data_IF_892688369807
#
_entry.id   IF_892688369807
#
_cell.length_a   1.000
_cell.length_b   1.000
_cell.length_c   1.000
_cell.angle_alpha   90.00
_cell.angle_beta   90.00
_cell.angle_gamma   90.00
#
_symmetry.space_group_name_H-M   'P 1'
#
loop_
_entity.id
_entity.type
_entity.pdbx_description
1 polymer ?
#
# COMPACT_ATOMS: atom_id res chain seq x y z
N UNK A 1 -39.11 14.64 34.31
CA UNK A 1 -39.25 16.82 33.85
C UNK A 1 -38.06 17.48 34.67
N UNK A 2 -36.97 17.96 33.61
CA UNK A 2 -36.23 18.97 34.42
C UNK A 2 -35.27 19.46 33.21
N UNK A 3 -36.33 19.99 32.36
CA UNK A 3 -35.65 21.16 30.89
C UNK A 3 -34.40 21.72 31.79
N UNK A 4 -33.05 21.58 31.33
CA UNK A 4 -32.04 22.82 31.62
C UNK A 4 -31.37 23.26 30.09
N UNK A 5 -32.36 24.17 29.15
CA UNK A 5 -31.60 24.65 27.86
C UNK A 5 -30.45 26.03 28.55
N UNK A 6 -29.47 25.85 27.73
CA UNK A 6 -28.57 26.87 27.87
C UNK A 6 -27.88 27.08 26.33
N UNK A 7 -26.86 27.78 25.73
CA UNK A 7 -27.48 28.80 24.77
C UNK A 7 -26.69 28.41 23.47
N UNK A 8 -27.13 28.85 22.03
CA UNK A 8 -26.32 29.07 20.76
C UNK A 8 -25.48 30.06 20.75
N UNK A 9 -24.33 29.74 20.47
CA UNK A 9 -23.18 30.60 20.03
C UNK A 9 -23.05 30.56 18.58
N UNK A 10 -23.38 31.94 18.07
CA UNK A 10 -23.01 32.05 16.40
C UNK A 10 -21.93 32.99 16.64
N UNK A 11 -20.93 32.74 15.49
CA UNK A 11 -20.12 33.79 14.44
C UNK A 11 -18.95 33.14 14.08
N UNK A 12 -18.34 32.81 13.11
CA UNK A 12 -18.22 33.91 12.11
C UNK A 12 -17.36 32.97 11.00
N UNK A 13 -17.62 32.88 9.65
CA UNK A 13 -16.85 32.36 8.48
C UNK A 13 -16.07 33.74 8.36
N UNK A 14 -15.05 33.24 7.89
CA UNK A 14 -14.03 34.39 6.84
C UNK A 14 -13.03 33.67 5.93
N UNK A 15 -13.75 33.82 4.76
CA UNK A 15 -13.47 33.32 3.58
C UNK A 15 -11.86 34.59 3.11
N UNK A 16 -10.74 33.88 2.55
CA UNK A 16 -10.04 35.64 1.58
C UNK A 16 -9.44 34.33 1.01
N UNK A 17 -9.75 34.64 -0.12
CA UNK A 17 -9.50 33.71 -2.12
C UNK A 17 -8.35 35.11 -2.28
N UNK A 18 -7.14 34.91 -2.46
CA UNK A 18 -6.13 35.68 -2.66
C UNK A 18 -5.06 35.11 -4.25
N UNK A 19 -5.85 34.70 -5.41
CA UNK A 19 -5.13 34.63 -6.46
C UNK A 19 -4.57 36.54 -7.25
N UNK A 20 -2.78 36.31 -7.57
CA UNK A 20 -2.94 37.24 -8.18
C UNK A 20 -2.70 36.38 -9.92
N UNK A 21 -3.58 36.74 -11.02
CA UNK A 21 -2.82 37.08 -12.12
C UNK A 21 -2.14 38.45 -12.52
N UNK A 22 -1.12 38.24 -13.32
CA UNK A 22 -0.65 39.55 -13.75
C UNK A 22 0.21 39.06 -15.36
N UNK A 23 0.36 39.52 -17.03
CA UNK A 23 0.66 38.57 -17.78
C UNK A 23 2.25 39.64 -17.99
N UNK A 24 2.36 39.70 -19.61
CA UNK A 24 4.29 39.38 -19.84
C UNK A 24 4.19 40.59 -20.50
N UNK A 25 5.73 41.40 -20.75
CA UNK A 25 5.90 42.10 -21.74
C UNK A 25 6.59 41.74 -22.81
N UNK A 26 6.29 41.62 -23.91
CA UNK A 26 7.21 41.71 -24.80
C UNK A 26 8.35 42.64 -25.61
N UNK A 27 9.48 42.12 -26.69
CA UNK A 27 10.19 43.11 -27.29
C UNK A 27 11.56 42.86 -26.97
N UNK A 28 12.35 42.31 -27.68
CA UNK A 28 12.54 42.30 -29.66
C UNK A 28 14.12 42.63 -29.86
N UNK A 29 14.35 42.01 -31.14
CA UNK A 29 15.64 42.49 -31.81
C UNK A 29 16.75 41.25 -32.11
N UNK A 30 16.36 40.89 -33.36
CA UNK A 30 17.96 40.66 -34.47
C UNK A 30 18.13 39.41 -34.78
N UNK A 31 18.38 38.13 -36.00
CA UNK A 31 18.46 37.32 -36.65
C UNK A 31 19.99 38.19 -36.97
N UNK A 32 21.01 36.66 -37.57
CA UNK A 32 20.65 35.52 -38.14
C UNK A 32 22.13 34.65 -38.14
N UNK A 33 22.60 34.00 -38.85
CA UNK A 33 21.45 32.73 -39.50
C UNK A 33 22.37 30.81 -39.06
N UNK A 34 22.05 29.87 -39.02
CA UNK A 34 22.27 28.56 -39.16
C UNK A 34 23.74 28.20 -39.31
N UNK A 35 23.63 26.87 -38.65
CA UNK A 35 22.95 25.45 -39.69
C UNK A 35 21.91 24.59 -39.36
N UNK A 36 21.78 23.91 -40.08
CA UNK A 36 21.17 22.48 -39.78
C UNK A 36 22.53 21.18 -39.45
N UNK A 37 21.87 20.09 -37.90
CA UNK A 37 21.85 18.88 -39.29
C UNK A 37 20.78 17.99 -39.66
N UNK A 38 20.52 17.74 -40.35
CA UNK A 38 20.26 16.54 -40.82
C UNK A 38 20.56 15.30 -40.16
N UNK A 39 19.50 14.51 -39.39
CA UNK A 39 19.73 13.16 -39.33
C UNK A 39 18.12 12.19 -39.33
N UNK A 40 17.89 11.64 -40.33
CA UNK A 40 16.37 11.11 -40.42
C UNK A 40 17.07 9.46 -40.08
N UNK A 41 15.88 9.15 -39.97
CA UNK A 41 15.95 7.89 -39.81
C UNK A 41 16.78 6.64 -38.99
N UNK A 42 16.00 5.94 -37.64
CA UNK A 42 15.46 4.45 -37.85
C UNK A 42 15.22 3.89 -36.27
N UNK A 43 14.20 3.52 -35.92
CA UNK A 43 13.46 2.52 -35.39
C UNK A 43 13.14 3.60 -33.89
N UNK A 44 11.70 3.57 -33.92
CA UNK A 44 10.67 3.65 -33.24
C UNK A 44 10.60 2.67 -32.81
N UNK A 45 11.76 1.67 -31.46
CA UNK A 45 11.75 0.76 -30.37
C UNK A 45 10.63 1.85 -29.72
N UNK A 46 8.91 1.45 -30.36
CA UNK A 46 8.07 1.39 -28.81
C UNK A 46 8.48 0.25 -27.78
N UNK A 47 8.57 1.50 -26.71
CA UNK A 47 9.02 0.29 -25.33
C UNK A 47 7.95 -0.89 -25.58
N UNK A 48 7.88 -1.95 -25.82
CA UNK A 48 6.99 -3.22 -25.70
C UNK A 48 7.37 -3.66 -24.58
N UNK A 49 5.83 -3.21 -23.88
CA UNK A 49 6.07 -3.78 -22.58
C UNK A 49 6.29 -5.48 -22.97
N UNK A 50 7.21 -5.76 -22.58
CA UNK A 50 7.94 -7.44 -22.11
C UNK A 50 7.40 -7.68 -21.16
N UNK A 51 5.98 -8.36 -21.76
CA UNK A 51 5.21 -9.25 -20.67
C UNK A 51 5.93 -10.41 -19.86
N UNK A 52 7.02 -9.72 -18.87
CA UNK A 52 7.17 -10.92 -18.53
C UNK A 52 6.53 -12.12 -17.65
N UNK A 53 6.62 -13.03 -18.57
CA UNK A 53 6.14 -14.28 -17.82
C UNK A 53 6.81 -14.85 -17.03
N UNK A 54 6.98 -14.53 -15.92
CA UNK A 54 7.92 -14.40 -14.55
C UNK A 54 6.91 -15.72 -13.95
N UNK A 55 7.65 -16.41 -13.06
CA UNK A 55 6.83 -17.35 -12.09
C UNK A 55 6.64 -16.35 -11.04
N UNK A 56 5.64 -16.38 -10.38
CA UNK A 56 5.34 -15.09 -9.46
C UNK A 56 6.13 -15.46 -7.79
N UNK A 57 7.02 -14.96 -7.47
CA UNK A 57 7.79 -15.13 -6.81
C UNK A 57 7.44 -13.74 -5.64
N UNK A 58 7.61 -14.57 -4.29
CA UNK A 58 7.26 -13.41 -3.21
C UNK A 58 8.74 -13.31 -2.46
N UNK A 59 9.09 -12.28 -2.21
CA UNK A 59 10.31 -11.65 -1.46
C UNK A 59 10.22 -11.16 -0.19
N UNK A 60 10.96 -11.45 1.08
CA UNK A 60 11.08 -10.85 2.57
C UNK A 60 11.34 -9.39 2.06
N UNK A 61 10.63 -8.51 3.07
CA UNK A 61 11.09 -7.23 3.19
C UNK A 61 11.47 -6.67 5.01
N UNK A 62 12.65 -6.15 4.81
CA UNK A 62 12.95 -5.67 6.10
C UNK A 62 11.68 -4.76 7.07
N UNK A 63 12.08 -3.87 8.08
CA UNK A 63 11.28 -3.08 9.10
C UNK A 63 11.78 -1.82 8.01
N UNK A 64 13.45 -1.59 7.90
CA UNK A 64 13.29 -0.68 7.36
C UNK A 64 12.96 -0.29 5.91
N UNK A 65 13.19 -1.15 5.50
CA UNK A 65 11.76 -1.14 3.47
C UNK A 65 10.10 -1.24 3.57
N UNK A 66 9.97 -1.10 5.26
CA UNK A 66 8.45 -1.10 5.39
C UNK A 66 8.36 0.28 5.74
N UNK A 67 9.30 1.01 6.55
CA UNK A 67 9.22 2.21 6.56
C UNK A 67 9.28 2.95 5.46
N UNK A 68 10.44 3.16 4.66
CA UNK A 68 10.76 3.98 3.35
C UNK A 68 9.73 3.39 2.45
N UNK A 69 8.37 2.67 2.82
CA UNK A 69 7.57 2.27 1.76
C UNK A 69 5.98 3.41 2.40
N UNK A 70 6.36 3.91 3.52
CA UNK A 70 5.67 4.75 4.12
C UNK A 70 4.50 3.84 4.89
N UNK A 71 5.01 2.28 5.10
CA UNK A 71 3.77 1.40 6.14
C UNK A 71 4.72 1.50 7.59
N UNK A 72 4.24 0.57 8.85
CA UNK A 72 4.66 0.81 9.85
C UNK A 72 3.82 1.02 10.95
N UNK A 73 3.99 1.00 11.84
CA UNK A 73 2.70 1.03 13.14
C UNK A 73 2.21 0.14 13.44
N UNK A 74 1.30 0.14 14.09
CA UNK A 74 -0.06 -1.05 14.52
C UNK A 74 -0.51 -2.14 12.71
N UNK A 75 -0.61 -2.46 13.20
CA UNK A 75 -0.85 -3.68 12.06
C UNK A 75 -0.88 -5.82 12.65
N UNK A 76 -0.53 -5.97 11.09
CA UNK A 76 -0.20 -7.88 10.99
C UNK A 76 1.01 -7.83 10.22
N UNK A 77 1.82 -8.34 10.72
CA UNK A 77 2.98 -8.93 9.83
C UNK A 77 2.78 -10.29 9.44
N UNK A 78 2.93 -10.91 9.06
CA UNK A 78 3.34 -12.07 7.80
C UNK A 78 4.87 -12.56 7.47
N UNK A 79 5.23 -13.67 8.32
CA UNK A 79 6.81 -14.25 7.72
C UNK A 79 6.43 -15.77 7.30
N UNK A 80 7.19 -16.64 6.54
CA UNK A 80 7.07 -18.26 6.13
C UNK A 80 6.96 -18.80 7.62
N UNK A 81 5.81 -19.64 7.67
CA UNK A 81 6.09 -20.33 8.94
C UNK A 81 7.09 -21.41 9.03
N UNK A 82 8.03 -21.26 9.94
CA UNK A 82 9.54 -22.30 10.01
C UNK A 82 10.09 -22.47 11.16
N UNK A 83 10.68 -23.05 11.40
CA UNK A 83 11.16 -23.77 12.96
C UNK A 83 11.90 -22.21 13.42
N UNK A 84 11.35 -21.05 13.96
CA UNK A 84 12.36 -20.12 14.65
C UNK A 84 11.47 -18.56 14.59
N UNK A 85 12.22 -18.24 15.12
CA UNK A 85 11.90 -16.21 14.63
C UNK A 85 11.83 -15.97 13.25
N UNK A 86 11.56 -14.65 12.93
CA UNK A 86 11.95 -14.41 11.05
C UNK A 86 13.49 -13.60 11.06
N UNK A 87 14.51 -14.68 10.86
CA UNK A 87 15.60 -14.71 10.43
C UNK A 87 15.97 -13.78 9.13
N UNK A 88 14.78 -13.86 8.46
CA UNK A 88 14.71 -13.33 6.88
C UNK A 88 13.68 -12.25 6.59
N UNK A 89 13.37 -11.36 7.58
CA UNK A 89 11.70 -10.82 7.31
C UNK A 89 10.65 -10.90 7.53
N UNK A 90 9.61 -10.28 6.68
CA UNK A 90 8.46 -10.59 6.40
C UNK A 90 7.85 -10.60 5.01
N UNK A 91 6.83 -11.51 4.79
CA UNK A 91 6.17 -11.37 3.56
C UNK A 91 4.94 -10.67 3.35
N UNK A 92 4.53 -9.78 4.32
CA UNK A 92 3.57 -9.25 4.31
C UNK A 92 2.94 -8.15 5.48
N UNK A 93 2.58 -7.32 5.18
CA UNK A 93 2.10 -6.03 6.08
C UNK A 93 0.89 -6.05 6.25
N UNK A 94 -0.21 -5.86 6.88
CA UNK A 94 -1.83 -5.06 7.41
C UNK A 94 -1.57 -4.06 7.86
N UNK A 95 -1.05 -2.62 7.51
CA UNK A 95 -0.98 -1.68 8.78
C UNK A 95 -2.90 -0.98 8.61
N UNK A 96 -2.90 -0.58 10.25
CA UNK A 96 -4.30 -0.22 10.63
C UNK A 96 -3.90 1.47 10.23
N UNK A 97 -4.77 2.29 9.56
CA UNK A 97 -4.87 3.34 8.97
C UNK A 97 -5.65 4.48 10.41
N UNK A 98 -6.08 5.31 10.82
CA UNK A 98 -7.09 5.98 11.35
C UNK A 98 -8.02 6.44 10.63
N UNK A 99 -8.79 6.52 10.39
CA UNK A 99 -9.88 6.83 9.56
C UNK A 99 -9.49 8.30 9.68
N UNK A 100 -9.61 8.97 7.90
CA UNK A 100 -10.11 8.40 6.82
C UNK A 100 -9.00 8.04 6.08
N UNK A 101 -8.37 7.18 6.32
CA UNK A 101 -7.18 6.64 5.48
C UNK A 101 -7.37 4.87 5.42
N UNK A 102 -6.94 4.55 4.13
CA UNK A 102 -7.74 3.11 4.13
C UNK A 102 -6.09 2.71 4.69
N UNK A 103 -6.29 1.03 5.23
CA UNK A 103 -5.19 0.60 5.81
C UNK A 103 -4.13 0.33 4.55
N UNK A 104 -3.41 0.39 5.41
CA UNK A 104 -1.78 0.13 4.64
C UNK A 104 -1.07 -1.42 4.43
N UNK A 105 -1.87 -2.22 3.10
CA UNK A 105 -1.71 -3.26 2.77
C UNK A 105 -0.08 -3.55 1.78
N UNK A 106 0.76 -4.75 2.38
CA UNK A 106 2.13 -4.31 1.11
C UNK A 106 2.77 -5.83 1.30
N UNK A 107 2.87 -6.39 0.30
CA UNK A 107 4.30 -7.58 -0.07
C UNK A 107 5.14 -6.72 -1.08
N UNK A 108 6.09 -7.51 -1.14
CA UNK A 108 7.28 -7.11 -2.24
C UNK A 108 7.14 -8.90 -3.13
N UNK A 109 6.72 -8.47 -4.29
CA UNK A 109 6.56 -9.67 -5.25
C UNK A 109 7.30 -9.43 -6.48
N UNK A 110 7.89 -10.62 -6.97
CA UNK A 110 9.37 -10.10 -7.91
C UNK A 110 10.14 -9.02 -8.05
N UNK A 111 10.60 -8.48 -6.49
CA UNK A 111 11.36 -7.99 -5.95
C UNK A 111 10.84 -6.31 -5.88
N UNK A 112 9.60 -5.79 -6.51
CA UNK A 112 8.36 -4.88 -6.07
C UNK A 112 7.94 -4.85 -5.04
N UNK A 113 7.75 -3.46 -4.28
CA UNK A 113 6.86 -3.40 -3.66
C UNK A 113 5.16 -2.73 -4.41
N UNK A 114 3.98 -3.91 -3.65
CA UNK A 114 2.61 -4.02 -4.65
C UNK A 114 1.95 -3.65 -3.10
N UNK A 115 1.47 -2.68 -3.23
CA UNK A 115 0.21 -2.14 -2.36
C UNK A 115 -1.41 -2.91 -2.64
N UNK A 116 -2.13 -3.18 -1.82
CA UNK A 116 -2.75 -3.69 -2.09
C UNK A 116 -4.48 -2.99 -1.12
N UNK A 117 -5.67 -3.37 -1.50
CA UNK A 117 -6.53 -2.59 -0.88
C UNK A 117 -7.70 -3.54 -0.70
N UNK A 118 -7.97 -3.37 0.93
CA UNK A 118 -9.04 -4.66 1.22
C UNK A 118 -10.24 -4.46 0.61
N UNK A 119 -11.12 -5.58 -0.10
CA UNK A 119 -12.31 -6.11 -0.98
C UNK A 119 -13.02 -6.77 0.39
N UNK A 120 -12.54 -7.40 1.41
CA UNK A 120 -13.75 -8.51 2.22
C UNK A 120 -12.80 -8.41 3.25
N UNK A 121 -13.71 -8.80 4.17
CA UNK A 121 -13.19 -9.35 5.93
C UNK A 121 -13.91 -9.77 6.18
N UNK A 122 -13.97 -11.02 7.36
CA UNK A 122 -14.95 -11.48 7.91
C UNK A 122 -14.50 -12.26 8.77
N UNK A 123 -14.68 -13.22 9.48
CA UNK A 123 -14.34 -13.85 10.97
C UNK A 123 -14.58 -12.92 12.25
N UNK A 124 -13.45 -13.62 13.32
CA UNK A 124 -13.06 -13.18 14.18
C UNK A 124 -12.49 -12.07 14.23
N UNK A 125 -12.89 -11.21 14.72
CA UNK A 125 -12.17 -9.47 14.98
C UNK A 125 -10.72 -9.46 15.72
N UNK A 126 -10.13 -8.74 15.55
CA UNK A 126 -8.40 -8.60 16.24
C UNK A 126 -7.98 -7.29 16.22
N UNK A 127 -7.37 -6.26 17.01
CA UNK A 127 -6.71 -5.38 16.36
C UNK A 127 -7.32 -4.97 15.02
N UNK A 128 -8.35 -4.27 15.34
CA UNK A 128 -9.38 -3.78 14.28
C UNK A 128 -9.00 -4.88 12.85
N UNK A 129 -8.26 -5.75 12.40
CA UNK A 129 -8.64 -6.76 11.78
C UNK A 129 -9.73 -7.86 12.06
N UNK A 130 -9.35 -8.94 10.49
CA UNK A 130 -10.53 -9.89 10.84
C UNK A 130 -10.10 -11.36 10.04
N UNK A 131 -10.15 -12.25 10.99
CA UNK A 131 -9.03 -13.94 10.46
C UNK A 131 -9.49 -14.02 8.83
N UNK A 132 -10.68 -13.69 8.44
CA UNK A 132 -10.36 -13.96 6.45
C UNK A 132 -10.15 -12.56 6.67
N UNK A 133 -9.51 -12.27 5.35
CA UNK A 133 -9.23 -10.87 4.65
C UNK A 133 -8.79 -11.04 2.93
N UNK A 134 -9.54 -10.33 2.16
CA UNK A 134 -9.48 -10.47 0.73
C UNK A 134 -8.64 -8.96 0.14
N UNK A 135 -7.85 -9.00 -0.21
CA UNK A 135 -7.69 -7.66 -1.02
C UNK A 135 -7.26 -7.66 -2.41
N UNK A 136 -7.39 -7.10 -3.08
CA UNK A 136 -6.72 -6.71 -4.78
C UNK A 136 -5.71 -5.80 -4.71
N UNK A 137 -4.86 -5.80 -5.59
CA UNK A 137 -3.73 -5.07 -5.65
C UNK A 137 -4.33 -3.95 -6.94
N UNK A 138 -3.62 -2.37 -6.73
CA UNK A 138 -4.42 -1.09 -6.90
C UNK A 138 -4.42 -1.33 -8.94
N UNK A 139 -3.45 -2.32 -9.44
CA UNK A 139 -4.02 -2.51 -10.80
C UNK A 139 -5.06 -3.42 -10.93
N UNK A 140 -5.49 -4.31 -10.07
CA UNK A 140 -6.57 -5.25 -10.08
C UNK A 140 -6.12 -6.53 -10.66
N UNK A 141 -4.59 -6.90 -11.25
CA UNK A 141 -4.28 -7.82 -11.80
C UNK A 141 -4.09 -9.06 -10.69
N UNK A 142 -4.21 -8.70 -9.36
CA UNK A 142 -3.67 -9.60 -8.76
C UNK A 142 -4.87 -9.27 -7.68
N UNK A 143 -5.28 -11.03 -6.74
CA UNK A 143 -5.78 -11.26 -6.18
C UNK A 143 -5.16 -12.21 -4.71
N UNK A 144 -5.36 -11.39 -3.48
CA UNK A 144 -4.69 -11.90 -2.23
C UNK A 144 -6.05 -12.23 -1.03
N UNK A 145 -5.60 -13.42 -0.67
CA UNK A 145 -6.77 -13.91 0.25
C UNK A 145 -5.71 -14.26 1.59
N UNK A 146 -5.68 -14.02 2.85
CA UNK A 146 -5.21 -13.62 4.07
C UNK A 146 -6.35 -14.76 4.94
N UNK A 147 -6.09 -15.87 5.08
CA UNK A 147 -6.47 -16.39 6.53
C UNK A 147 -5.94 -16.89 7.72
N UNK A 148 -6.17 -16.58 8.65
CA UNK A 148 -5.37 -16.56 9.78
C UNK A 148 -6.57 -16.96 10.90
N UNK A 149 -5.51 -17.82 11.91
CA UNK A 149 -6.21 -18.22 13.60
C UNK A 149 -5.27 -17.36 14.74
N UNK A 150 -5.91 -17.29 15.92
CA UNK A 150 -5.52 -16.41 16.69
C UNK A 150 -4.61 -17.54 17.47
N UNK A 151 -3.48 -17.06 17.57
CA UNK A 151 -2.56 -18.25 19.04
C UNK A 151 -2.93 -17.62 20.40
N UNK A 152 -1.84 -17.64 21.00
CA UNK A 152 -1.66 -16.79 22.39
C UNK A 152 -1.02 -15.25 22.26
N UNK A 153 -2.07 -14.67 23.37
CA UNK A 153 -1.30 -13.61 23.29
C UNK A 153 0.44 -13.19 23.91
N UNK A 154 0.83 -12.40 22.95
CA UNK A 154 1.96 -11.71 22.74
C UNK A 154 2.58 -11.38 23.65
N UNK A 155 4.01 -10.56 23.90
CA UNK A 155 4.28 -9.72 24.77
C UNK A 155 3.78 -8.09 24.07
N UNK A 156 3.25 -7.22 25.01
CA UNK A 156 3.18 -5.78 24.02
C UNK A 156 2.26 -5.71 23.49
N UNK A 157 1.07 -5.50 23.92
CA UNK A 157 -0.26 -5.73 23.26
C UNK A 157 -0.39 -6.33 21.94
N UNK A 158 0.04 -7.33 21.66
CA UNK A 158 0.44 -8.11 20.42
C UNK A 158 -0.58 -9.69 20.41
N UNK A 159 -1.05 -10.42 19.61
CA UNK A 159 -1.38 -11.45 19.66
C UNK A 159 -0.67 -12.51 18.68
N UNK A 160 -0.17 -13.36 18.63
CA UNK A 160 0.64 -14.56 17.85
C UNK A 160 -0.73 -14.92 16.73
N UNK A 161 -0.11 -14.82 15.28
CA UNK A 161 -0.96 -15.28 14.27
C UNK A 161 -0.48 -16.53 13.70
N UNK A 162 -1.27 -17.60 12.84
CA UNK A 162 -0.84 -18.39 12.25
C UNK A 162 -2.15 -18.43 11.21
N UNK A 163 -1.94 -18.90 10.38
CA UNK A 163 -2.31 -19.05 8.84
C UNK A 163 -1.86 -18.94 7.56
N UNK A 164 -2.45 -18.67 6.42
CA UNK A 164 -1.60 -18.71 4.75
C UNK A 164 -2.54 -17.63 3.84
N UNK A 165 -1.07 -17.06 3.41
CA UNK A 165 -1.30 -16.56 1.81
C UNK A 165 -1.68 -16.93 0.97
N UNK A 166 -2.76 -16.66 0.33
CA UNK A 166 -2.95 -17.08 -1.16
C UNK A 166 -2.77 -15.80 -2.21
N UNK A 167 -1.35 -16.19 -3.11
CA UNK A 167 -1.81 -14.92 -3.91
C UNK A 167 -2.11 -15.12 -5.60
N UNK A 168 -3.01 -14.76 -6.06
CA UNK A 168 -3.39 -15.11 -7.42
C UNK A 168 -3.19 -14.26 -8.10
N UNK A 169 -2.62 -14.67 -9.69
CA UNK A 169 -1.85 -14.06 -10.64
C UNK A 169 -2.20 -14.60 -11.84
N UNK A 170 -2.78 -14.43 -13.11
CA UNK A 170 -3.05 -14.90 -14.36
C UNK A 170 -3.61 -16.41 -13.92
N UNK A 171 -4.44 -16.64 -13.59
CA UNK A 171 -5.41 -17.51 -13.12
C UNK A 171 -3.60 -18.50 -12.15
N UNK A 172 -2.71 -18.40 -11.57
CA UNK A 172 -1.76 -19.10 -11.22
C UNK A 172 -2.18 -18.51 -9.83
N UNK A 173 -2.11 -19.53 -8.89
CA UNK A 173 -1.98 -19.05 -7.04
C UNK A 173 -0.72 -19.62 -6.78
N UNK A 174 -0.03 -18.89 -5.78
CA UNK A 174 0.82 -19.26 -4.86
C UNK A 174 -0.02 -19.17 -3.22
N UNK A 175 0.44 -20.22 -2.78
CA UNK A 175 -0.21 -20.50 -1.15
C UNK A 175 1.00 -20.75 -0.65
N UNK A 176 1.07 -19.61 0.61
CA UNK A 176 2.35 -19.87 1.54
C UNK A 176 1.37 -19.91 2.68
N UNK A 177 2.18 -20.84 3.77
CA UNK A 177 1.92 -21.16 5.22
C UNK A 177 2.84 -20.22 5.81
N UNK A 178 1.92 -19.56 6.58
CA UNK A 178 2.34 -18.18 7.96
C UNK A 178 2.29 -17.92 9.24
N UNK A 179 3.32 -17.79 9.51
CA UNK A 179 2.81 -17.15 11.22
C UNK A 179 3.43 -16.05 11.35
N UNK A 180 2.92 -14.78 12.10
CA UNK A 180 3.32 -13.55 12.45
C UNK A 180 2.57 -13.12 13.63
N UNK A 181 2.93 -11.24 14.01
CA UNK A 181 1.88 -10.82 14.86
C UNK A 181 1.30 -9.96 14.72
N UNK A 182 0.07 -9.54 15.43
CA UNK A 182 -0.95 -8.43 15.32
C UNK A 182 -0.31 -7.72 16.19
N UNK A 183 -0.94 -6.35 16.58
CA UNK A 183 -0.71 -5.76 17.19
C UNK A 183 -0.40 -4.02 17.10
N UNK A 184 0.08 -3.75 18.19
CA UNK A 184 0.73 -2.11 18.63
C UNK A 184 1.19 -1.93 19.38
#
# INVERSE_FOLDING_TARGET
MGMRLLPLTVLVAVLVACTPTAEPPENGAANPPSPVPESAETDGLAPGTATQTGTLEVNSFTVDELFAQGGGGCGMTLWPQSEGSPLEGFLFFNGLAPPPDDGFTLMKINGEFVRFRRTAAAGEEFYGQQTSQTFVSQGDDMRLQVETTLGEPGEIESIAVEGTLQLQQNGDTLTIPVQGDAGC
#
